data_IF_423334909002
#
_entry.id   IF_423334909002
#
_cell.length_a   1.000
_cell.length_b   1.000
_cell.length_c   1.000
_cell.angle_alpha   90.00
_cell.angle_beta   90.00
_cell.angle_gamma   90.00
#
_symmetry.space_group_name_H-M   'P 1'
#
loop_
_entity.id
_entity.type
_entity.pdbx_description
1 polymer ?
#
# COMPACT_ATOMS: atom_id res chain seq x y z
N UNK A 1 3.53 -12.79 12.25
CA UNK A 1 3.80 -13.81 10.73
C UNK A 1 3.02 -13.06 9.91
N UNK A 2 3.18 -13.29 8.58
CA UNK A 2 2.96 -12.45 7.57
C UNK A 2 2.03 -13.11 6.45
N UNK A 3 1.07 -13.02 6.01
CA UNK A 3 -0.02 -13.71 4.99
C UNK A 3 0.48 -12.52 3.31
N UNK A 4 0.61 -13.29 2.59
CA UNK A 4 0.61 -12.60 0.87
C UNK A 4 -0.95 -13.08 0.22
N UNK A 5 -1.12 -11.55 -0.38
CA UNK A 5 -2.64 -11.28 -0.49
C UNK A 5 -2.64 -10.97 -2.22
N UNK A 6 -1.68 -11.03 -3.19
CA UNK A 6 -1.62 -9.80 -4.00
C UNK A 6 -2.98 -9.96 -4.60
N UNK A 7 -3.64 -8.62 -3.87
CA UNK A 7 -5.47 -8.56 -4.52
C UNK A 7 -5.23 -7.19 -5.06
N UNK A 8 -5.82 -6.60 -5.65
CA UNK A 8 -6.26 -5.08 -6.22
C UNK A 8 -7.12 -4.58 -4.79
N UNK A 9 -6.36 -3.43 -4.77
CA UNK A 9 -7.47 -2.20 -3.71
C UNK A 9 -7.62 -1.11 -4.59
N UNK A 10 -8.28 -0.18 -4.06
CA UNK A 10 -8.49 1.17 -4.43
C UNK A 10 -8.01 1.96 -2.96
N UNK A 11 -7.60 3.29 -3.64
CA UNK A 11 -6.77 3.94 -3.16
C UNK A 11 -6.82 5.52 -2.84
N UNK A 12 -7.38 5.92 -1.44
CA UNK A 12 -7.13 7.51 -1.52
C UNK A 12 -6.23 8.00 -1.26
N UNK A 13 -5.27 9.02 -2.73
CA UNK A 13 -4.09 9.18 -1.74
C UNK A 13 -3.81 10.56 -2.35
N UNK A 14 -2.93 11.62 -1.40
CA UNK A 14 -2.49 12.92 -1.95
C UNK A 14 -1.20 12.99 -2.47
N UNK A 15 -1.13 13.47 -3.78
CA UNK A 15 0.38 13.62 -4.32
C UNK A 15 0.18 15.14 -4.30
N UNK A 16 1.46 15.44 -3.87
CA UNK A 16 1.96 16.75 -2.72
C UNK A 16 3.18 16.98 -3.00
N UNK A 17 4.07 17.77 -3.60
CA UNK A 17 5.59 17.98 -3.19
C UNK A 17 6.96 16.91 -3.80
N UNK A 18 5.84 16.18 -4.92
CA UNK A 18 6.83 15.70 -5.61
C UNK A 18 6.51 13.76 -4.53
N UNK A 19 5.86 13.51 -3.36
CA UNK A 19 5.33 12.64 -2.97
C UNK A 19 3.90 11.98 -2.92
N UNK A 20 3.69 10.74 -2.97
CA UNK A 20 2.70 9.82 -2.82
C UNK A 20 2.09 9.83 -1.55
N UNK A 21 1.39 10.36 -1.20
CA UNK A 21 0.74 9.57 0.37
C UNK A 21 -0.83 9.67 0.34
N UNK A 22 -0.43 7.80 0.46
CA UNK A 22 -1.44 7.63 0.69
C UNK A 22 -1.76 7.39 2.32
N UNK A 23 -3.88 8.07 2.14
CA UNK A 23 -4.13 8.16 2.97
C UNK A 23 -5.37 6.94 4.09
N UNK A 24 -5.81 6.25 2.76
CA UNK A 24 -6.54 4.98 3.25
C UNK A 24 -6.83 4.00 1.78
N UNK A 25 -7.10 2.81 2.02
CA UNK A 25 -7.35 1.73 1.20
C UNK A 25 -8.60 1.66 1.37
N UNK A 26 -9.15 1.06 0.22
CA UNK A 26 -10.66 0.33 0.49
C UNK A 26 -10.38 -1.70 -0.28
N UNK A 27 -10.33 -2.35 0.70
CA UNK A 27 -9.97 -3.79 0.37
C UNK A 27 -11.55 -4.07 0.20
N UNK A 28 -11.85 -5.71 -0.41
CA UNK A 28 -13.72 -5.99 -0.19
C UNK A 28 -14.60 -5.14 0.15
N UNK A 29 -14.81 -4.20 0.12
CA UNK A 29 -15.97 -2.98 0.39
C UNK A 29 -15.23 -2.61 1.73
N UNK A 30 -14.56 -2.56 2.82
CA UNK A 30 -14.11 -2.37 3.96
C UNK A 30 -12.81 -1.16 3.96
N UNK A 31 -13.13 -0.11 4.59
CA UNK A 31 -11.98 1.22 4.30
C UNK A 31 -10.90 1.02 5.61
N UNK A 32 -9.91 0.62 5.19
CA UNK A 32 -9.07 0.61 5.81
C UNK A 32 -7.80 2.25 5.97
N UNK A 33 -7.90 3.32 6.92
CA UNK A 33 -7.49 4.75 7.18
C UNK A 33 -5.99 4.02 7.69
N UNK A 34 -5.35 5.03 7.16
CA UNK A 34 -3.87 4.66 7.18
C UNK A 34 -3.31 5.53 8.40
N UNK A 35 -3.27 5.57 9.28
CA UNK A 35 -2.51 6.51 10.60
C UNK A 35 -1.05 6.43 10.20
N UNK A 36 -0.58 5.84 9.50
CA UNK A 36 0.88 6.01 10.00
C UNK A 36 1.56 5.33 8.43
N UNK A 37 2.48 5.53 8.07
CA UNK A 37 3.65 5.12 6.80
C UNK A 37 4.52 4.92 7.68
N UNK A 38 5.39 3.72 7.92
CA UNK A 38 6.10 3.02 8.80
C UNK A 38 7.46 2.85 7.63
N UNK A 39 7.14 2.73 6.22
CA UNK A 39 8.03 2.69 5.81
C UNK A 39 7.86 2.70 4.01
N UNK A 40 8.90 3.62 3.23
CA UNK A 40 8.75 3.55 1.98
C UNK A 40 9.69 3.37 1.20
N UNK A 41 9.59 2.38 0.01
CA UNK A 41 11.03 1.86 -0.82
C UNK A 41 10.18 1.82 -2.23
N UNK A 42 11.14 1.70 -3.34
CA UNK A 42 10.83 1.69 -4.17
C UNK A 42 11.56 0.48 -5.26
N UNK A 43 10.74 -0.15 -6.10
CA UNK A 43 11.30 -1.41 -6.91
C UNK A 43 10.97 -1.18 -8.34
N UNK A 44 12.22 -1.96 -9.58
CA UNK A 44 11.45 -2.16 -10.92
C UNK A 44 11.26 -3.49 -10.76
N UNK A 45 10.20 -3.64 -11.48
CA UNK A 45 9.85 -4.93 -11.84
C UNK A 45 9.46 -4.92 -13.63
N UNK A 46 10.16 -5.63 -13.98
CA UNK A 46 10.75 -5.02 -15.70
C UNK A 46 11.01 -3.99 -15.72
N UNK A 47 10.39 -3.00 -16.37
CA UNK A 47 10.69 -1.43 -17.09
C UNK A 47 9.47 -0.62 -15.85
N UNK A 48 8.49 -1.20 -14.94
CA UNK A 48 7.77 -0.63 -14.16
C UNK A 48 8.24 -0.31 -12.75
N UNK A 49 8.31 1.18 -13.10
CA UNK A 49 8.54 1.82 -11.45
C UNK A 49 7.62 1.29 -10.40
N UNK A 50 8.20 0.51 -9.26
CA UNK A 50 6.76 0.34 -8.34
C UNK A 50 6.95 0.86 -6.48
N UNK A 51 6.21 1.90 -6.46
CA UNK A 51 6.38 2.50 -5.01
C UNK A 51 5.54 1.45 -4.42
N UNK A 52 6.05 1.23 -2.89
CA UNK A 52 5.59 0.00 -1.81
C UNK A 52 5.87 1.09 -0.36
N UNK A 53 4.74 0.59 0.60
CA UNK A 53 4.26 1.29 1.32
C UNK A 53 3.85 0.51 2.28
N UNK A 54 5.03 0.06 4.14
CA UNK A 54 4.49 -0.16 5.13
C UNK A 54 3.09 0.56 5.76
N UNK A 55 2.28 0.38 5.71
CA UNK A 55 1.07 1.34 6.42
C UNK A 55 0.74 0.48 7.74
N UNK A 56 0.15 1.22 8.84
CA UNK A 56 -0.70 0.56 9.78
C UNK A 56 -2.09 1.34 9.84
N UNK A 57 -2.60 0.07 9.73
CA UNK A 57 -4.22 0.65 10.37
C UNK A 57 -4.66 -0.36 11.57
N UNK A 58 -5.08 0.33 12.80
CA UNK A 58 -5.34 0.01 13.89
C UNK A 58 -4.21 -1.57 14.35
N UNK A 59 -2.84 -1.06 14.26
CA UNK A 59 -1.90 -2.08 15.01
C UNK A 59 -1.69 -2.99 14.38
N UNK A 60 -2.47 -2.93 13.19
CA UNK A 60 -2.26 -4.42 11.71
C UNK A 60 -0.93 -2.95 11.32
N UNK A 61 0.24 -4.06 10.40
CA UNK A 61 0.43 -3.22 8.94
C UNK A 61 0.71 -4.30 8.26
N UNK A 62 0.14 -3.38 7.12
CA UNK A 62 -0.31 -3.58 5.66
C UNK A 62 0.85 -2.85 4.71
N UNK A 63 1.36 -3.65 3.56
CA UNK A 63 2.04 -4.07 2.77
C UNK A 63 0.87 -3.17 1.22
N UNK A 64 0.98 -2.15 0.98
CA UNK A 64 0.19 -1.72 -0.48
C UNK A 64 1.50 -1.42 -1.46
N UNK A 65 1.49 -1.65 -2.55
CA UNK A 65 2.02 -1.00 -3.69
C UNK A 65 1.51 -0.32 -4.95
N UNK A 66 2.07 0.60 -5.60
CA UNK A 66 1.67 1.00 -6.70
C UNK A 66 2.33 0.80 -7.44
N UNK A 67 1.63 0.59 -9.06
CA UNK A 67 2.56 0.55 -9.93
C UNK A 67 2.99 1.82 -11.05
N UNK A 68 3.91 2.74 -10.99
CA UNK A 68 3.61 3.92 -12.11
C UNK A 68 3.21 3.84 -13.63
N UNK A 69 3.27 2.14 -13.94
CA UNK A 69 3.12 2.21 -15.54
C UNK A 69 2.02 1.68 -15.92
N UNK A 70 1.09 0.79 -14.90
CA UNK A 70 -0.36 0.69 -15.18
C UNK A 70 -1.85 1.11 -14.17
N UNK A 71 -0.71 2.27 -13.27
CA UNK A 71 -1.67 2.84 -12.30
C UNK A 71 -2.36 1.99 -11.56
N UNK A 72 -2.21 1.08 -11.02
CA UNK A 72 -2.89 -0.30 -10.46
C UNK A 72 -2.38 0.00 -8.36
N UNK A 73 -3.27 -0.33 -7.56
CA UNK A 73 -2.55 -0.71 -6.27
C UNK A 73 -3.29 -1.92 -6.41
N UNK A 74 -2.38 -2.13 -5.10
CA UNK A 74 -2.19 -4.14 -4.85
C UNK A 74 -2.21 -3.60 -3.31
N UNK A 75 -2.89 -5.20 -2.82
CA UNK A 75 -2.12 -5.03 -1.32
C UNK A 75 -1.82 -6.36 -1.16
N UNK A 76 -0.47 -6.11 -0.64
CA UNK A 76 0.59 -7.08 -1.26
C UNK A 76 0.86 -8.31 0.30
N UNK A 77 0.51 -7.39 1.58
CA UNK A 77 0.96 -8.88 2.35
C UNK A 77 0.18 -8.08 3.53
N UNK A 78 0.03 -8.77 4.67
CA UNK A 78 -0.55 -8.56 6.17
C UNK A 78 0.30 -8.54 6.90
N UNK A 79 0.66 -7.83 7.96
CA UNK A 79 1.17 -8.53 8.67
C UNK A 79 0.62 -8.81 10.53
N UNK A 80 0.29 -9.84 10.93
CA UNK A 80 -0.49 -10.27 12.20
C UNK A 80 0.10 -9.93 13.35
N UNK A 81 -0.22 -9.21 14.34
CA UNK A 81 0.46 -9.12 15.74
C UNK A 81 -0.83 -10.60 16.47
N UNK A 82 0.28 -11.00 17.56
CA UNK A 82 -0.03 -11.72 18.43
C UNK A 82 -0.42 -11.35 19.31
#
# INVERSE_FOLDING_TARGET
>A
MYAIIDEPISVGVIFSSGKINPKFFVWKGEKYTIEKITFLWDSKVGSAQVFHFAVINNSSVYEISYNLETSNWKLDKIHEQW
#
